data_IF_783391449858
#
_entry.id   IF_783391449858
#
_cell.length_a   1.000
_cell.length_b   1.000
_cell.length_c   1.000
_cell.angle_alpha   90.00
_cell.angle_beta   90.00
_cell.angle_gamma   90.00
#
_symmetry.space_group_name_H-M   'P 1'
#
loop_
_entity.id
_entity.type
_entity.pdbx_description
1 polymer ?
#
# COMPACT_ATOMS: atom_id res chain seq x y z
N UNK A 1 10.15 22.91 -18.74
CA UNK A 1 9.10 22.18 -19.03
C UNK A 1 8.56 20.75 -18.55
N UNK A 2 8.58 20.73 -16.79
CA UNK A 2 8.35 19.35 -16.59
C UNK A 2 7.14 18.74 -15.42
N UNK A 3 5.89 20.22 -15.29
CA UNK A 3 4.83 20.23 -14.58
C UNK A 3 4.01 19.41 -15.31
N UNK A 4 3.47 20.10 -16.31
CA UNK A 4 2.08 19.42 -17.03
C UNK A 4 2.17 17.99 -17.22
N UNK A 5 3.67 17.10 -17.63
CA UNK A 5 3.39 15.44 -17.70
C UNK A 5 2.97 14.71 -16.09
N UNK A 6 3.81 15.60 -15.02
CA UNK A 6 3.18 14.69 -13.83
C UNK A 6 2.17 14.84 -13.09
N UNK A 7 1.23 16.31 -13.72
CA UNK A 7 -0.09 16.75 -13.24
C UNK A 7 -0.75 15.65 -14.52
N UNK A 8 -0.50 15.31 -15.56
CA UNK A 8 -1.36 14.57 -16.38
C UNK A 8 -1.68 13.25 -16.04
N UNK A 9 0.00 12.73 -15.56
CA UNK A 9 -0.20 11.11 -15.11
C UNK A 9 -0.43 10.78 -13.33
N UNK A 10 -1.00 11.91 -12.60
CA UNK A 10 -1.15 11.85 -11.50
C UNK A 10 -3.21 11.95 -11.87
N UNK A 11 -3.81 12.55 -12.45
CA UNK A 11 -5.18 12.61 -12.90
C UNK A 11 -5.62 11.75 -13.55
N UNK A 12 -4.59 10.47 -13.97
CA UNK A 12 -5.07 9.62 -15.15
C UNK A 12 -6.03 8.85 -14.58
N UNK A 13 -7.07 9.06 -15.26
CA UNK A 13 -8.71 7.97 -15.22
C UNK A 13 -9.57 8.85 -14.34
N UNK A 14 -9.15 10.05 -14.07
CA UNK A 14 -10.06 11.10 -13.38
C UNK A 14 -11.15 11.91 -14.31
N UNK A 15 -12.41 11.30 -14.14
CA UNK A 15 -13.30 11.78 -14.95
C UNK A 15 -14.36 12.37 -14.14
N UNK A 16 -15.57 13.22 -14.63
CA UNK A 16 -16.59 14.19 -14.39
C UNK A 16 -17.39 13.01 -13.54
N UNK A 17 -17.31 11.95 -13.69
CA UNK A 17 -18.51 10.58 -13.66
C UNK A 17 -17.93 10.31 -11.57
N UNK A 18 -16.67 10.79 -11.16
CA UNK A 18 -16.24 10.20 -10.15
C UNK A 18 -16.66 11.22 -9.06
N UNK A 19 -17.41 10.59 -7.76
CA UNK A 19 -17.04 11.52 -6.38
C UNK A 19 -15.90 11.97 -5.97
N UNK A 20 -16.11 13.04 -5.69
CA UNK A 20 -14.95 14.33 -5.48
C UNK A 20 -13.88 13.26 -4.22
N UNK A 21 -14.51 12.60 -3.77
CA UNK A 21 -13.85 11.62 -2.41
C UNK A 21 -13.12 10.38 -3.62
N UNK A 22 -13.78 9.82 -4.69
CA UNK A 22 -13.24 8.41 -5.68
C UNK A 22 -11.94 9.16 -6.47
N UNK A 23 -11.75 10.44 -7.07
CA UNK A 23 -11.29 10.91 -7.62
C UNK A 23 -10.07 11.36 -6.64
N UNK A 24 -10.02 11.91 -5.49
CA UNK A 24 -8.70 12.04 -4.54
C UNK A 24 -7.90 10.35 -4.80
N UNK A 25 -8.87 9.59 -4.43
CA UNK A 25 -8.49 8.38 -4.29
C UNK A 25 -7.38 7.85 -5.58
N UNK A 26 -8.31 8.06 -6.83
CA UNK A 26 -7.46 7.69 -7.83
C UNK A 26 -6.23 8.57 -7.76
N UNK A 27 -6.17 10.08 -7.72
CA UNK A 27 -5.04 10.65 -7.77
C UNK A 27 -4.12 9.91 -6.66
N UNK A 28 -4.72 10.03 -5.35
CA UNK A 28 -3.65 9.01 -4.24
C UNK A 28 -2.88 7.93 -5.27
N UNK A 29 -4.09 6.71 -5.35
CA UNK A 29 -3.05 5.88 -6.31
C UNK A 29 -2.25 5.79 -7.12
N UNK A 30 -2.87 6.69 -8.03
CA UNK A 30 -1.52 7.25 -9.20
C UNK A 30 0.05 7.91 -8.76
N UNK A 31 -0.17 8.55 -7.65
CA UNK A 31 0.95 8.89 -6.46
C UNK A 31 1.39 8.18 -6.51
N UNK A 32 1.09 7.30 -5.96
CA UNK A 32 1.55 5.83 -4.84
C UNK A 32 2.35 4.76 -6.00
N UNK A 33 1.28 4.56 -6.96
CA UNK A 33 2.13 3.77 -8.29
C UNK A 33 3.49 4.47 -8.66
N UNK A 34 3.83 5.92 -9.20
CA UNK A 34 4.63 6.25 -9.85
C UNK A 34 5.36 6.61 -8.39
N UNK A 35 5.58 6.63 -7.14
CA UNK A 35 6.67 6.94 -6.57
C UNK A 35 7.10 5.38 -6.00
N UNK A 36 6.47 4.35 -6.13
CA UNK A 36 6.65 3.28 -6.38
C UNK A 36 7.69 2.76 -7.19
N UNK A 37 7.22 3.52 -8.71
CA UNK A 37 7.89 3.16 -9.75
C UNK A 37 9.41 3.77 -9.71
N UNK A 38 9.10 5.33 -9.14
CA UNK A 38 10.47 6.00 -8.92
C UNK A 38 11.91 5.56 -7.82
N UNK A 39 10.73 4.53 -6.99
CA UNK A 39 11.54 4.14 -5.84
C UNK A 39 12.56 3.03 -6.70
N UNK A 40 11.93 1.84 -7.31
CA UNK A 40 11.91 0.96 -8.04
C UNK A 40 12.99 1.39 -8.87
N UNK A 41 12.88 2.33 -9.70
CA UNK A 41 14.50 2.79 -10.88
C UNK A 41 15.16 2.90 -9.77
N UNK A 42 15.47 3.75 -9.16
CA UNK A 42 16.60 4.05 -8.43
C UNK A 42 17.31 2.65 -7.52
N UNK A 43 16.45 1.69 -7.18
CA UNK A 43 16.75 0.55 -6.42
C UNK A 43 17.32 -0.54 -8.04
N UNK A 44 17.05 -0.54 -8.88
CA UNK A 44 17.19 -0.97 -10.29
C UNK A 44 18.54 -0.60 -10.31
N UNK A 45 19.08 0.56 -10.39
CA UNK A 45 20.44 0.94 -10.86
C UNK A 45 21.30 0.48 -9.96
N UNK A 46 21.06 0.32 -8.65
CA UNK A 46 21.91 0.27 -7.68
C UNK A 46 22.12 -1.72 -8.05
N UNK A 47 20.92 -2.27 -8.28
CA UNK A 47 21.17 -3.90 -8.51
C UNK A 47 21.59 -4.39 -9.22
N UNK A 48 21.87 -3.51 -10.50
CA UNK A 48 22.05 -3.91 -12.11
C UNK A 48 23.96 -3.48 -11.61
N UNK A 49 24.32 -2.77 -11.07
CA UNK A 49 25.54 -2.46 -10.56
C UNK A 49 26.09 -3.75 -9.57
N UNK A 50 25.09 -4.01 -8.49
CA UNK A 50 25.44 -5.26 -8.47
C UNK A 50 25.67 -6.29 -8.29
N UNK A 51 24.86 -6.90 -9.70
CA UNK A 51 25.01 -8.05 -10.36
C UNK A 51 23.72 -9.03 -9.81
N UNK A 52 22.66 -8.56 -8.94
CA UNK A 52 21.57 -9.59 -8.37
C UNK A 52 20.63 -9.61 -9.09
N UNK A 53 20.57 -10.70 -10.23
CA UNK A 53 20.11 -11.09 -11.44
C UNK A 53 18.41 -11.34 -10.67
N UNK A 54 18.47 -11.49 -9.91
CA UNK A 54 16.88 -12.09 -9.10
C UNK A 54 16.18 -11.07 -8.36
N UNK A 55 17.09 -10.15 -7.51
CA UNK A 55 17.09 -8.82 -7.07
C UNK A 55 16.19 -7.71 -8.23
N UNK A 56 17.07 -8.10 -9.82
CA UNK A 56 16.36 -6.93 -10.50
C UNK A 56 14.78 -7.47 -11.15
N UNK A 57 15.30 -8.62 -11.43
CA UNK A 57 13.54 -9.35 -11.90
C UNK A 57 12.49 -9.26 -10.83
N UNK A 58 12.60 -9.29 -9.48
CA UNK A 58 11.29 -8.69 -8.76
C UNK A 58 11.30 -7.39 -8.95
N UNK A 59 12.06 -6.27 -8.59
CA UNK A 59 12.32 -5.20 -9.42
C UNK A 59 11.59 -4.80 -10.54
N UNK A 60 11.47 -5.48 -11.08
CA UNK A 60 11.05 -5.14 -13.09
C UNK A 60 9.37 -5.86 -13.15
N UNK A 61 9.54 -6.94 -12.07
CA UNK A 61 7.90 -6.98 -12.07
C UNK A 61 7.16 -6.77 -11.39
N UNK A 62 7.45 -5.85 -10.29
CA UNK A 62 6.84 -4.94 -9.52
C UNK A 62 6.11 -3.52 -10.29
N UNK A 63 7.58 -3.09 -10.77
CA UNK A 63 7.78 -1.89 -11.79
C UNK A 63 6.42 -2.42 -12.85
N UNK A 64 6.14 -3.72 -13.69
CA UNK A 64 5.31 -3.83 -14.37
C UNK A 64 3.97 -3.83 -14.12
N UNK A 65 3.97 -4.69 -12.60
CA UNK A 65 2.37 -4.45 -12.25
C UNK A 65 1.97 -3.01 -11.65
N UNK A 66 3.17 -1.89 -11.59
CA UNK A 66 2.39 -0.53 -11.47
C UNK A 66 2.50 -0.18 -12.33
N UNK A 67 2.87 -0.24 -13.17
CA UNK A 67 2.47 0.58 -14.64
C UNK A 67 0.64 -0.10 -15.10
N UNK A 68 0.97 -1.67 -14.78
CA UNK A 68 -0.61 -2.30 -15.06
C UNK A 68 -1.27 -0.94 -14.49
N UNK A 69 -1.33 -1.20 -12.77
CA UNK A 69 -2.00 -0.14 -12.40
C UNK A 69 -2.46 1.19 -13.04
N UNK A 70 -1.74 2.29 -13.17
CA UNK A 70 -1.76 3.36 -14.13
C UNK A 70 -2.31 3.00 -16.09
N UNK A 71 -2.24 1.79 -16.04
CA UNK A 71 -2.99 1.53 -17.40
C UNK A 71 -5.21 1.04 -17.18
N UNK A 72 -4.76 0.30 -16.36
CA UNK A 72 -6.21 0.30 -15.37
C UNK A 72 -7.11 1.20 -15.22
N UNK A 73 -6.33 2.30 -14.62
CA UNK A 73 -6.99 3.53 -14.49
C UNK A 73 -6.96 4.55 -15.57
N UNK A 74 -6.59 4.30 -16.37
CA UNK A 74 -6.38 4.90 -17.99
C UNK A 74 -7.72 4.18 -18.52
N UNK A 75 -8.05 3.09 -18.17
CA UNK A 75 -8.97 1.75 -18.84
C UNK A 75 -10.44 2.19 -17.84
N UNK A 76 -10.50 3.21 -16.84
CA UNK A 76 -11.27 3.38 -15.89
C UNK A 76 -12.11 2.21 -14.57
N UNK A 77 -10.87 1.33 -14.82
CA UNK A 77 -10.88 0.19 -14.38
C UNK A 77 -10.28 0.33 -12.60
N UNK A 78 -11.25 1.26 -11.73
CA UNK A 78 -10.53 1.89 -10.99
C UNK A 78 -10.30 0.98 -9.57
N UNK A 79 -11.59 0.08 -9.39
CA UNK A 79 -11.36 -1.41 -8.71
C UNK A 79 -10.12 -2.11 -8.77
N UNK A 80 -10.22 -2.77 -9.32
CA UNK A 80 -8.87 -3.60 -9.90
C UNK A 80 -7.59 -3.00 -10.09
N UNK A 81 -7.11 -1.50 -10.12
CA UNK A 81 -6.01 -0.63 -10.23
C UNK A 81 -6.23 -0.80 -8.16
N UNK A 82 -6.89 -0.14 -7.62
CA UNK A 82 -6.80 -0.03 -6.07
C UNK A 82 -6.39 -1.84 -5.29
N UNK A 83 -6.58 -2.65 -6.43
CA UNK A 83 -6.87 -4.24 -5.10
C UNK A 83 -5.22 -4.28 -5.86
N UNK A 84 -4.52 -3.78 -7.02
CA UNK A 84 -3.33 -4.35 -7.82
C UNK A 84 -2.28 -3.59 -6.81
N UNK A 85 -2.74 -2.42 -6.33
CA UNK A 85 -1.27 -2.03 -5.16
C UNK A 85 -1.31 -2.49 -4.05
N UNK A 86 -2.17 -2.91 -3.20
CA UNK A 86 -1.65 -3.61 -1.94
C UNK A 86 -1.16 -5.09 -2.53
N UNK A 87 -1.48 -5.65 -3.45
CA UNK A 87 -0.71 -6.91 -4.02
C UNK A 87 0.51 -6.84 -4.30
N UNK A 88 1.08 -5.74 -5.12
CA UNK A 88 2.34 -5.53 -5.59
C UNK A 88 2.92 -5.25 -4.31
N UNK A 89 2.83 -4.47 -3.31
CA UNK A 89 3.56 -4.52 -2.23
C UNK A 89 3.70 -5.70 -1.53
N UNK A 90 2.67 -6.21 -0.89
CA UNK A 90 2.13 -7.86 -0.64
C UNK A 90 3.37 -8.22 -1.26
N UNK A 91 3.24 -8.99 -2.47
CA UNK A 91 4.04 -9.84 -3.22
C UNK A 91 6.00 -9.01 -3.32
N UNK A 92 5.89 -7.75 -3.50
CA UNK A 92 7.13 -7.74 -2.99
C UNK A 92 8.10 -7.50 -1.66
N UNK A 93 7.51 -7.37 -0.86
CA UNK A 93 7.68 -7.99 0.30
C UNK A 93 7.57 -9.30 0.83
N UNK A 94 7.22 -10.09 0.15
CA UNK A 94 7.23 -11.47 0.14
C UNK A 94 8.61 -11.85 -0.08
N UNK A 95 8.75 -11.23 -1.35
CA UNK A 95 9.48 -11.35 -2.75
C UNK A 95 10.68 -11.36 -1.69
N UNK A 96 11.57 -10.86 -1.28
CA UNK A 96 12.40 -9.84 -0.69
C UNK A 96 13.50 -10.98 0.35
N UNK A 97 12.63 -11.15 1.96
CA UNK A 97 13.04 -12.45 2.32
C UNK A 97 12.55 -14.04 1.96
N UNK A 98 12.02 -14.23 0.81
CA UNK A 98 11.76 -15.63 0.68
C UNK A 98 13.33 -15.61 -0.60
N UNK A 99 14.12 -14.63 -1.05
CA UNK A 99 14.75 -14.61 -1.94
C UNK A 99 16.18 -14.24 -1.02
N UNK A 100 16.60 -14.25 0.37
CA UNK A 100 17.61 -13.34 1.14
C UNK A 100 18.21 -12.67 0.71
N UNK A 101 17.32 -11.50 0.30
CA UNK A 101 17.75 -10.24 0.41
C UNK A 101 17.53 -8.95 1.10
N UNK A 102 17.52 -9.78 1.97
CA UNK A 102 17.51 -9.33 4.02
C UNK A 102 18.27 -7.72 4.00
N UNK A 103 17.61 -6.78 3.49
CA UNK A 103 17.85 -5.94 4.66
C UNK A 103 17.45 -5.36 5.49
N UNK A 104 18.29 -5.07 6.40
CA UNK A 104 17.77 -4.37 7.94
C UNK A 104 16.45 -4.09 7.93
N UNK A 105 15.44 -4.24 8.68
CA UNK A 105 13.90 -3.56 8.33
C UNK A 105 12.92 -3.92 7.80
N UNK A 106 12.87 -5.24 6.66
CA UNK A 106 12.62 -5.59 5.93
C UNK A 106 10.91 -5.85 6.13
N UNK A 107 10.92 -6.21 7.48
CA UNK A 107 9.73 -6.33 8.08
C UNK A 107 9.10 -4.93 8.77
N UNK A 108 9.24 -4.15 9.00
CA UNK A 108 8.60 -2.67 9.18
C UNK A 108 7.70 -2.40 8.03
N UNK A 109 8.56 -2.47 6.83
CA UNK A 109 7.53 -2.32 5.14
C UNK A 109 6.14 -3.16 5.09
N UNK A 110 6.68 -4.69 6.02
CA UNK A 110 5.23 -5.29 5.88
C UNK A 110 4.08 -4.67 6.92
N UNK A 111 4.31 -4.17 7.86
CA UNK A 111 3.60 -3.51 8.83
C UNK A 111 2.90 -2.10 8.41
N UNK A 112 3.45 -1.64 7.96
CA UNK A 112 3.26 -0.10 6.99
C UNK A 112 1.80 -1.00 5.74
N UNK A 113 2.43 -2.06 5.13
CA UNK A 113 1.89 -2.64 4.28
C UNK A 113 0.13 -3.16 4.67
N UNK A 114 -0.09 -3.58 6.35
CA UNK A 114 -1.73 -4.07 6.42
C UNK A 114 -2.31 -2.34 6.65
N UNK A 115 -1.75 -1.62 6.49
CA UNK A 115 -2.53 -0.38 6.49
C UNK A 115 -2.83 -0.05 5.03
N UNK A 116 -2.29 -0.19 3.98
CA UNK A 116 -2.23 -0.05 2.61
C UNK A 116 -3.92 -0.23 1.79
N UNK A 117 -4.70 -1.23 2.26
CA UNK A 117 -5.77 -1.63 1.76
C UNK A 117 -6.87 -0.44 1.97
N UNK A 118 -6.83 -0.08 3.55
CA UNK A 118 -7.74 0.60 4.23
C UNK A 118 -7.48 1.88 3.86
N UNK A 119 -6.61 2.68 3.06
CA UNK A 119 -6.13 3.60 2.30
C UNK A 119 -6.64 4.07 1.01
N UNK A 120 -6.63 2.93 0.37
CA UNK A 120 -6.25 2.56 -0.98
C UNK A 120 -7.85 2.42 -1.29
N UNK A 121 -8.91 1.64 -0.61
CA UNK A 121 -10.01 0.43 -1.23
C UNK A 121 -11.14 1.91 -1.06
N UNK A 122 -12.01 1.86 -1.47
CA UNK A 122 -13.25 2.63 -1.74
C UNK A 122 -13.74 1.84 -0.31
N UNK A 123 -14.81 2.88 0.81
CA UNK A 123 -15.62 2.04 2.26
C UNK A 123 -16.60 0.72 1.72
N UNK A 124 -16.84 1.00 0.76
CA UNK A 124 -18.29 -0.19 0.05
C UNK A 124 -17.21 -1.41 0.17
N UNK A 125 -15.62 -1.43 -0.29
CA UNK A 125 -14.91 -2.67 -0.06
C UNK A 125 -14.26 -3.00 1.13
N UNK A 126 -15.21 -2.45 2.38
CA UNK A 126 -14.71 -3.23 3.49
C UNK A 126 -13.63 -4.76 3.86
N UNK A 127 -14.74 -5.50 3.58
CA UNK A 127 -14.45 -7.01 3.41
C UNK A 127 -12.74 -7.27 3.01
N UNK A 128 -12.79 -6.88 1.77
CA UNK A 128 -11.77 -6.99 0.94
C UNK A 128 -10.06 -6.68 1.55
N UNK A 129 -10.64 -4.82 1.93
CA UNK A 129 -9.31 -4.51 2.50
C UNK A 129 -8.94 -5.29 3.80
N UNK A 130 -9.85 -5.46 4.45
CA UNK A 130 -9.85 -6.70 6.44
C UNK A 130 -8.96 -7.59 5.33
N UNK A 131 -9.39 -8.25 4.61
CA UNK A 131 -8.68 -9.42 3.75
C UNK A 131 -7.63 -9.70 3.35
N UNK A 132 -7.49 -8.37 2.57
CA UNK A 132 -5.85 -7.94 1.81
C UNK A 132 -5.04 -7.82 2.83
N UNK A 133 -5.33 -7.16 4.64
CA UNK A 133 -4.62 -6.49 5.85
C UNK A 133 -4.04 -8.07 6.35
N UNK A 134 -5.34 -8.44 6.62
CA UNK A 134 -5.14 -9.91 7.13
C UNK A 134 -4.57 -10.84 6.45
N UNK A 135 -4.09 -11.07 5.44
CA UNK A 135 -3.12 -11.62 4.54
C UNK A 135 -1.77 -10.73 4.94
N UNK A 136 -1.72 -9.34 5.16
CA UNK A 136 -0.25 -9.24 4.99
C UNK A 136 0.36 -9.39 6.08
N UNK A 137 -0.56 -9.52 7.40
CA UNK A 137 -0.17 -9.50 8.86
C UNK A 137 0.42 -11.48 9.00
N UNK A 138 -0.54 -11.85 8.33
CA UNK A 138 -0.34 -13.85 8.29
C UNK A 138 0.85 -13.41 7.69
N UNK A 139 1.15 -13.33 6.22
CA UNK A 139 2.87 -12.96 5.65
C UNK A 139 3.94 -12.63 6.26
N UNK A 140 3.31 -11.37 7.05
CA UNK A 140 4.67 -11.05 7.96
C UNK A 140 4.84 -11.91 9.12
N UNK A 141 3.88 -12.11 9.47
CA UNK A 141 3.96 -13.32 10.93
C UNK A 141 4.90 -14.78 10.58
N UNK A 142 4.38 -15.31 9.40
CA UNK A 142 4.82 -16.31 9.00
C UNK A 142 6.29 -16.24 8.37
N UNK A 143 7.10 -15.17 7.94
CA UNK A 143 8.31 -14.73 7.10
C UNK A 143 9.43 -14.30 8.48
N UNK A 144 8.42 -13.66 9.60
CA UNK A 144 9.03 -13.80 10.79
C UNK A 144 9.42 -14.60 11.24
N UNK A 145 8.30 -16.03 11.81
CA UNK A 145 8.86 -16.96 12.22
C UNK A 145 9.77 -18.12 11.56
N UNK A 146 9.76 -18.06 9.91
CA UNK A 146 10.61 -18.53 9.40
C UNK A 146 11.97 -18.26 9.56
N UNK A 147 12.19 -16.60 9.66
CA UNK A 147 13.70 -16.08 10.31
C UNK A 147 13.76 -16.83 11.28
N UNK A 148 13.11 -16.77 12.47
CA UNK A 148 13.63 -17.07 13.88
C UNK A 148 13.61 -18.61 13.71
N UNK A 149 13.20 -19.81 12.66
CA UNK A 149 13.95 -20.89 12.70
C UNK A 149 15.02 -21.26 12.10
N UNK A 150 15.78 -19.99 11.40
CA UNK A 150 17.12 -20.27 10.65
C UNK A 150 17.91 -19.83 11.56
N UNK A 151 17.86 -18.91 13.07
CA UNK A 151 18.84 -19.04 13.94
C UNK A 151 19.57 -20.14 14.71
N UNK A 152 20.53 -20.31 15.42
CA UNK A 152 20.92 -21.20 16.40
C UNK A 152 19.86 -20.90 17.13
N UNK A 153 19.66 -21.82 18.33
CA UNK A 153 19.29 -21.56 19.87
C UNK A 153 20.26 -20.55 20.23
N UNK A 154 21.18 -20.99 20.15
CA UNK A 154 22.73 -19.41 21.56
C UNK A 154 21.44 -18.14 20.48
N UNK A 155 22.01 -18.04 19.32
CA UNK A 155 21.46 -16.92 18.69
C UNK A 155 20.23 -16.02 18.76
N UNK A 156 19.04 -17.17 18.87
CA UNK A 156 18.10 -16.66 19.45
C UNK A 156 17.71 -16.44 21.05
N UNK A 157 18.68 -16.78 21.93
CA UNK A 157 18.47 -16.58 23.20
C UNK A 157 19.58 -15.23 23.21
N UNK A 158 20.47 -14.73 22.07
CA UNK A 158 20.96 -13.38 22.35
C UNK A 158 20.22 -12.59 21.70
N UNK A 159 19.56 -12.69 20.60
CA UNK A 159 18.36 -11.70 20.14
C UNK A 159 16.93 -12.28 20.87
N UNK A 160 16.48 -10.98 21.69
CA UNK A 160 15.14 -11.69 21.77
C UNK A 160 14.17 -12.11 20.92
N UNK A 161 14.27 -13.21 20.61
CA UNK A 161 13.58 -13.34 19.29
C UNK A 161 11.93 -13.34 19.27
N UNK A 162 11.54 -14.17 20.36
CA UNK A 162 10.00 -14.47 20.84
C UNK A 162 9.58 -13.02 21.24
N UNK A 163 10.24 -12.44 21.92
CA UNK A 163 10.11 -10.87 22.48
C UNK A 163 10.04 -9.98 20.76
N UNK A 164 10.96 -9.92 19.96
CA UNK A 164 10.53 -9.21 18.62
C UNK A 164 9.99 -9.88 18.13
N UNK A 165 9.39 -10.92 17.48
CA UNK A 165 8.39 -11.93 17.04
C UNK A 165 6.84 -11.14 17.11
N UNK A 166 6.82 -11.03 18.54
CA UNK A 166 5.48 -10.81 19.18
C UNK A 166 5.43 -9.14 18.93
N UNK A 167 6.05 -8.43 18.92
CA UNK A 167 6.10 -6.89 18.90
C UNK A 167 5.85 -6.43 17.57
N UNK A 168 6.62 -7.59 16.65
CA UNK A 168 6.05 -7.08 15.08
C UNK A 168 4.46 -7.36 14.98
N UNK A 169 4.17 -9.00 15.55
CA UNK A 169 2.84 -8.90 15.05
C UNK A 169 1.96 -8.31 15.83
N UNK A 170 2.34 -7.86 17.19
CA UNK A 170 1.10 -6.72 17.91
C UNK A 170 1.50 -5.44 17.26
N UNK A 171 2.62 -5.10 16.84
CA UNK A 171 2.83 -3.79 16.26
C UNK A 171 2.05 -3.66 14.31
N UNK A 172 1.74 -4.79 13.67
CA UNK A 172 0.83 -5.53 12.63
C UNK A 172 -0.41 -5.05 12.97
N UNK A 173 -0.96 -5.98 14.20
CA UNK A 173 -2.16 -5.58 14.76
C UNK A 173 -2.81 -4.11 15.14
N UNK A 174 -2.00 -3.32 15.84
CA UNK A 174 -2.13 -2.13 16.00
C UNK A 174 -2.00 -1.03 15.10
N UNK A 175 -1.57 -1.29 13.76
CA UNK A 175 -1.26 -0.69 12.87
C UNK A 175 -2.64 -1.26 11.76
N UNK A 176 -3.43 -2.40 11.82
CA UNK A 176 -4.60 -2.85 11.20
C UNK A 176 -5.68 -2.03 12.38
N UNK A 177 -5.58 -1.85 13.44
CA UNK A 177 -6.17 -0.91 14.46
C UNK A 177 -6.71 0.61 14.26
N UNK A 178 -5.42 0.66 13.91
CA UNK A 178 -4.87 2.44 13.14
C UNK A 178 -5.86 2.26 12.10
N UNK A 179 -5.52 1.69 11.22
CA UNK A 179 -6.13 1.84 9.94
C UNK A 179 -7.66 2.00 10.41
N UNK A 180 -7.87 0.76 10.96
CA UNK A 180 -9.38 0.67 10.75
C UNK A 180 -10.18 1.89 11.52
N UNK A 181 -9.58 2.65 12.34
CA UNK A 181 -9.91 3.96 13.40
C UNK A 181 -9.89 4.61 11.93
N UNK A 182 -8.53 5.03 11.80
CA UNK A 182 -8.68 6.12 10.58
C UNK A 182 -9.69 5.97 9.28
N UNK A 183 -9.97 5.31 8.69
CA UNK A 183 -10.82 5.35 7.94
C UNK A 183 -12.62 5.30 8.85
N UNK A 184 -12.18 5.06 9.86
CA UNK A 184 -13.70 5.05 10.48
C UNK A 184 -14.01 7.00 10.87
N UNK A 185 -12.79 7.42 11.00
CA UNK A 185 -12.86 8.91 11.65
C UNK A 185 -12.65 9.84 9.57
N UNK A 186 -12.65 9.25 8.67
CA UNK A 186 -12.29 9.86 7.26
C UNK A 186 -13.92 9.66 7.12
N UNK A 187 -14.75 8.24 7.06
CA UNK A 187 -15.92 8.25 7.10
C UNK A 187 -16.58 9.15 7.56
N UNK A 188 -16.38 9.31 9.12
CA UNK A 188 -17.43 10.66 9.86
C UNK A 188 -17.00 12.19 9.33
N UNK A 189 -15.73 12.24 8.62
CA UNK A 189 -15.46 13.58 8.34
C UNK A 189 -16.02 13.75 6.27
N UNK A 190 -15.73 12.94 5.86
CA UNK A 190 -16.54 13.07 4.63
C UNK A 190 -18.40 13.00 4.89
N UNK A 191 -19.15 12.53 5.60
CA UNK A 191 -20.38 12.65 6.03
C UNK A 191 -20.27 14.11 6.91
N UNK A 192 -19.87 14.27 7.69
CA UNK A 192 -19.55 16.00 8.05
C UNK A 192 -19.68 16.92 6.54
N UNK A 193 -18.96 17.15 6.23
CA UNK A 193 -18.46 17.69 5.01
C UNK A 193 -19.80 18.00 3.94
N UNK A 194 -20.85 16.55 3.96
CA UNK A 194 -21.72 16.55 2.84
C UNK A 194 -22.27 17.01 3.58
N UNK A 195 -22.82 16.98 4.65
CA UNK A 195 -23.60 17.34 5.36
C UNK A 195 -24.19 18.99 5.61
N UNK A 196 -22.59 19.50 5.47
CA UNK A 196 -22.21 21.03 5.44
C UNK A 196 -22.61 21.55 3.99
N UNK A 197 -22.02 21.09 3.05
CA UNK A 197 -22.69 21.45 1.62
C UNK A 197 -24.27 21.43 1.26
N UNK A 198 -24.90 20.50 1.98
CA UNK A 198 -26.25 20.09 1.82
C UNK A 198 -26.68 21.42 2.26
N UNK A 199 -26.14 21.88 3.72
CA UNK A 199 -26.80 23.12 4.43
C UNK A 199 -26.86 24.24 3.63
N UNK A 200 -25.70 24.68 3.07
CA UNK A 200 -24.73 25.57 2.35
C UNK A 200 -25.90 25.71 1.06
N UNK A 201 -26.29 24.55 0.55
CA UNK A 201 -27.10 24.66 -0.60
C UNK A 201 -28.57 25.21 -0.46
N UNK A 202 -29.27 24.49 0.88
CA UNK A 202 -30.53 24.69 0.94
C UNK A 202 -30.53 26.37 1.64
N UNK A 203 -29.56 27.31 2.28
CA UNK A 203 -29.78 28.24 2.43
C UNK A 203 -29.48 29.47 1.31
N UNK A 204 -29.27 28.58 0.01
CA UNK A 204 -28.85 29.59 -1.50
C UNK A 204 -30.39 29.31 -1.85
N UNK A 205 -31.38 28.45 -1.52
CA UNK A 205 -32.44 28.45 -2.49
C UNK A 205 -33.44 29.12 -1.72
N UNK A 206 -33.36 29.51 -0.72
CA UNK A 206 -34.14 30.07 0.40
C UNK A 206 -33.95 31.64 0.32
N UNK A 207 -33.62 32.06 -0.42
CA UNK A 207 -33.39 33.50 -1.36
C UNK A 207 -33.89 33.69 -2.55
#
# INVERSE_FOLDING_TARGET
>A
MSGRGVTRLTRLGVDDALTGVDAQRVVLINVLALLGIAIIASLTAISAITRTELALAVQLSAAAVLLLVLWLHGRRRYWEAAVMIPLVVIFAGVARPLLALDLPGSHDFLIVNAMLPFLVLPVRFGRTAETLSLVSVLLCGLLTYRDATRYTYQELMALNTSYLQSQYVSMAVVMVCIGLFMRRINLRADAAAEAERARAELLLHDV
#
